data_IF_831310643480
#
_entry.id   IF_831310643480
#
_cell.length_a   1.000
_cell.length_b   1.000
_cell.length_c   1.000
_cell.angle_alpha   90.00
_cell.angle_beta   90.00
_cell.angle_gamma   90.00
#
_symmetry.space_group_name_H-M   'P 1'
#
loop_
_entity.id
_entity.type
_entity.pdbx_description
1 polymer ?
#
# COMPACT_ATOMS: atom_id res chain seq x y z
N UNK A 1 -12.24 -2.70 17.82
CA UNK A 1 -13.35 -1.76 16.81
C UNK A 1 -14.57 -1.85 17.75
N UNK A 2 -14.88 -0.06 17.50
CA UNK A 2 -16.20 0.31 18.63
C UNK A 2 -17.21 0.15 17.56
N UNK A 3 -18.53 -0.40 18.57
CA UNK A 3 -19.85 -0.10 18.11
C UNK A 3 -20.18 0.90 18.49
N UNK A 4 -21.26 1.51 17.82
CA UNK A 4 -22.36 2.16 18.07
C UNK A 4 -23.85 2.07 17.67
N UNK A 5 -24.70 3.06 17.79
CA UNK A 5 -25.75 3.02 17.22
C UNK A 5 -26.58 2.42 17.51
N UNK A 6 -26.56 1.24 18.65
CA UNK A 6 -27.45 -0.21 18.94
C UNK A 6 -28.71 -0.07 19.17
N UNK A 7 -29.41 0.61 18.53
CA UNK A 7 -30.76 1.10 18.53
C UNK A 7 -31.68 0.82 16.53
N UNK A 8 -32.75 0.53 17.01
CA UNK A 8 -33.64 0.09 15.61
C UNK A 8 -33.07 -0.81 14.68
N UNK A 9 -32.59 -1.41 15.60
CA UNK A 9 -31.99 -2.79 14.06
C UNK A 9 -30.52 -2.81 13.41
N UNK A 10 -30.34 -1.25 13.92
CA UNK A 10 -28.91 -1.31 13.25
C UNK A 10 -27.63 -1.45 14.14
N UNK A 11 -26.36 -1.36 13.28
CA UNK A 11 -25.14 -1.17 14.56
C UNK A 11 -24.19 -0.40 13.26
N UNK A 12 -23.69 0.62 13.93
CA UNK A 12 -22.46 0.74 12.95
C UNK A 12 -20.80 0.35 13.82
N UNK A 13 -19.83 -0.07 13.23
CA UNK A 13 -18.43 -0.53 13.66
C UNK A 13 -17.75 0.69 13.38
N UNK A 14 -17.30 0.88 13.88
CA UNK A 14 -15.75 2.78 13.99
C UNK A 14 -14.59 1.60 14.56
N UNK A 15 -13.53 2.36 13.09
CA UNK A 15 -11.99 2.24 14.11
C UNK A 15 -11.47 2.63 15.30
N UNK A 16 -10.59 2.00 15.72
CA UNK A 16 -10.73 1.81 17.46
C UNK A 16 -9.80 2.97 17.43
N UNK A 17 -8.38 3.12 15.72
CA UNK A 17 -6.94 3.20 16.28
C UNK A 17 -6.73 3.41 14.73
N UNK A 18 -5.70 4.11 14.31
CA UNK A 18 -5.07 3.94 12.54
C UNK A 18 -4.57 2.43 12.77
N UNK A 19 -5.36 1.82 11.67
CA UNK A 19 -4.70 0.70 11.62
C UNK A 19 -5.56 0.66 9.76
N UNK A 20 -5.31 -0.78 9.33
CA UNK A 20 -5.74 -1.70 8.30
C UNK A 20 -6.55 -2.48 8.72
N UNK A 21 -7.73 -2.32 7.88
CA UNK A 21 -9.38 -2.76 7.81
C UNK A 21 -8.77 -4.47 7.49
N UNK A 22 -9.17 -5.39 8.04
CA UNK A 22 -9.49 -6.96 6.94
C UNK A 22 -11.02 -7.38 7.41
N UNK A 23 -11.32 -8.15 6.11
CA UNK A 23 -12.37 -8.44 6.24
C UNK A 23 -12.53 -9.85 4.86
N UNK A 24 -13.32 -11.14 5.92
CA UNK A 24 -12.82 -12.30 5.57
C UNK A 24 -14.37 -12.33 4.56
N UNK A 25 -13.42 -12.09 3.37
CA UNK A 25 -14.90 -11.56 1.96
C UNK A 25 -15.81 -12.63 1.90
N UNK A 26 -15.25 -14.07 1.57
CA UNK A 26 -15.86 -15.20 1.72
C UNK A 26 -17.60 -15.65 2.24
N UNK A 27 -17.03 -15.10 3.90
CA UNK A 27 -17.44 -14.94 5.26
C UNK A 27 -18.51 -14.31 5.49
N UNK A 28 -18.11 -13.31 4.83
CA UNK A 28 -18.94 -11.18 4.83
C UNK A 28 -19.85 -11.83 3.48
N UNK A 29 -20.26 -12.42 2.40
CA UNK A 29 -21.06 -12.93 1.36
C UNK A 29 -21.72 -13.71 2.26
N UNK A 30 -21.45 -15.27 2.70
CA UNK A 30 -22.23 -15.66 3.41
C UNK A 30 -23.42 -15.13 4.48
N UNK A 31 -22.97 -14.32 5.26
CA UNK A 31 -23.76 -13.67 6.18
C UNK A 31 -25.03 -12.77 5.62
N UNK A 32 -24.43 -11.91 4.28
CA UNK A 32 -25.23 -11.07 3.84
C UNK A 32 -26.48 -12.15 2.91
N UNK A 33 -25.90 -13.39 2.77
CA UNK A 33 -27.23 -14.85 2.20
C UNK A 33 -28.37 -14.62 3.35
N UNK A 34 -28.35 -14.55 4.61
CA UNK A 34 -29.12 -14.46 5.59
C UNK A 34 -30.38 -13.58 5.64
N UNK A 35 -31.40 -14.50 5.46
CA UNK A 35 -32.52 -13.41 5.22
C UNK A 35 -32.63 -12.51 6.17
N UNK A 36 -33.05 -10.88 5.63
CA UNK A 36 -33.28 -9.89 6.50
C UNK A 36 -32.07 -9.07 7.14
N UNK A 37 -31.02 -9.64 7.18
CA UNK A 37 -29.59 -9.05 7.70
C UNK A 37 -28.50 -8.51 6.62
N UNK A 38 -28.38 -7.63 6.86
CA UNK A 38 -27.09 -6.91 5.88
C UNK A 38 -26.25 -6.43 6.51
N UNK A 39 -24.74 -6.61 6.66
CA UNK A 39 -23.42 -6.26 6.69
C UNK A 39 -22.59 -5.49 5.50
N UNK A 40 -22.59 -4.48 5.37
CA UNK A 40 -21.36 -3.61 4.90
C UNK A 40 -20.25 -2.95 5.08
N UNK A 41 -19.24 -3.21 4.50
CA UNK A 41 -17.96 -2.50 4.95
C UNK A 41 -17.38 -1.78 3.97
N UNK A 42 -16.28 -0.99 4.36
CA UNK A 42 -15.41 -0.84 3.53
C UNK A 42 -14.50 -1.46 2.80
N UNK A 43 -14.11 -1.66 1.74
CA UNK A 43 -13.05 -2.41 1.23
C UNK A 43 -12.31 -2.97 2.15
N UNK A 44 -11.83 -3.85 1.96
CA UNK A 44 -10.68 -4.89 2.73
C UNK A 44 -9.61 -4.64 2.41
N UNK A 45 -8.27 -4.53 2.87
CA UNK A 45 -7.25 -3.66 3.23
C UNK A 45 -7.39 -2.33 3.19
N UNK A 46 -8.48 -1.77 3.77
CA UNK A 46 -8.27 -0.14 3.25
C UNK A 46 -7.57 0.29 5.02
N UNK A 47 -7.01 1.01 4.45
CA UNK A 47 -5.85 1.94 5.69
C UNK A 47 -7.57 3.40 6.32
N UNK A 48 -7.49 3.09 7.44
CA UNK A 48 -9.00 3.75 8.34
C UNK A 48 -8.34 4.13 9.40
N UNK A 49 -8.73 6.04 9.81
CA UNK A 49 -8.09 6.52 11.19
C UNK A 49 -8.83 6.25 12.00
N UNK A 50 -8.58 6.51 13.23
CA UNK A 50 -9.59 6.14 14.77
C UNK A 50 -11.15 6.63 14.28
N UNK A 51 -12.17 6.48 15.29
CA UNK A 51 -13.12 6.73 14.81
C UNK A 51 -13.94 6.62 13.55
N UNK A 52 -12.88 6.22 12.45
CA UNK A 52 -13.80 6.41 10.73
C UNK A 52 -14.83 5.11 10.96
N UNK A 53 -16.21 5.43 10.56
CA UNK A 53 -17.17 4.28 10.35
C UNK A 53 -16.36 3.24 9.07
N UNK A 54 -16.29 2.08 10.18
CA UNK A 54 -15.55 0.75 8.86
C UNK A 54 -16.90 -0.38 8.50
N UNK A 55 -17.85 0.07 9.38
CA UNK A 55 -18.68 -1.26 8.81
C UNK A 55 -20.61 -0.76 9.18
N UNK A 56 -21.12 -1.16 8.68
CA UNK A 56 -22.53 -1.46 9.26
C UNK A 56 -23.45 -2.34 9.10
N UNK A 57 -23.87 -3.04 10.17
CA UNK A 57 -24.60 -3.74 10.46
C UNK A 57 -26.04 -3.15 10.27
N UNK A 58 -27.64 -3.82 9.39
CA UNK A 58 -28.96 -3.98 9.74
C UNK A 58 -29.63 -4.97 9.78
N UNK A 59 -30.89 -5.37 10.11
CA UNK A 59 -31.75 -6.00 9.99
C UNK A 59 -32.86 -4.95 9.23
N UNK A 60 -33.34 -5.65 8.18
CA UNK A 60 -34.24 -4.97 7.23
C UNK A 60 -35.50 -4.81 7.37
N UNK A 61 -36.23 -5.68 7.89
CA UNK A 61 -37.43 -5.55 8.13
C UNK A 61 -37.60 -5.18 10.21
N UNK A 62 -38.25 -5.14 10.77
CA UNK A 62 -38.99 -4.60 12.09
C UNK A 62 -38.44 -5.96 13.19
N UNK A 63 -38.60 -7.16 12.39
CA UNK A 63 -38.02 -8.54 13.36
C UNK A 63 -37.75 -9.27 12.00
N UNK A 64 -36.60 -10.14 12.14
CA UNK A 64 -36.57 -11.13 11.34
C UNK A 64 -36.44 -12.78 12.13
N UNK A 65 -36.85 -13.94 11.14
CA UNK A 65 -37.44 -15.34 11.94
C UNK A 65 -35.59 -15.63 12.96
N UNK A 66 -36.12 -16.20 14.28
CA UNK A 66 -34.97 -16.41 14.76
C UNK A 66 -33.85 -17.49 14.50
N UNK A 67 -34.18 -18.42 13.64
CA UNK A 67 -33.81 -19.32 12.69
C UNK A 67 -32.74 -17.91 11.48
N UNK A 68 -32.67 -17.33 11.24
CA UNK A 68 -31.89 -16.19 10.21
C UNK A 68 -30.92 -15.60 11.64
N UNK A 69 -31.36 -14.99 12.80
CA UNK A 69 -30.51 -14.80 13.73
C UNK A 69 -29.41 -15.40 14.03
N UNK A 70 -30.03 -16.77 14.02
CA UNK A 70 -28.42 -17.93 14.94
C UNK A 70 -27.74 -18.41 13.67
N UNK A 71 -28.66 -18.58 12.52
CA UNK A 71 -27.34 -18.72 10.87
C UNK A 71 -26.71 -17.64 11.47
N UNK A 72 -27.24 -15.81 10.81
CA UNK A 72 -25.87 -15.14 10.85
C UNK A 72 -24.85 -15.04 12.06
N UNK A 73 -25.17 -15.38 13.38
CA UNK A 73 -24.83 -15.58 14.96
C UNK A 73 -23.58 -16.92 14.37
N UNK A 74 -23.81 -17.98 14.08
CA UNK A 74 -23.12 -19.12 13.76
C UNK A 74 -21.76 -18.88 12.69
N UNK A 75 -22.19 -17.76 11.71
CA UNK A 75 -20.96 -17.86 10.99
C UNK A 75 -20.31 -16.67 11.38
N UNK A 76 -20.99 -15.40 11.87
CA UNK A 76 -19.87 -14.75 12.94
C UNK A 76 -19.45 -14.64 14.10
N UNK A 77 -19.75 -16.00 14.66
CA UNK A 77 -18.90 -16.10 15.97
C UNK A 77 -18.06 -17.82 15.79
N UNK A 78 -17.66 -17.82 14.77
CA UNK A 78 -16.37 -18.87 14.23
C UNK A 78 -15.00 -17.93 14.86
N UNK A 79 -14.63 -19.09 15.18
CA UNK A 79 -13.06 -18.74 16.11
C UNK A 79 -11.81 -17.89 15.54
N UNK A 80 -11.67 -16.87 14.27
CA UNK A 80 -11.04 -16.15 13.09
C UNK A 80 -12.32 -14.91 13.18
N UNK A 81 -11.81 -13.90 13.49
CA UNK A 81 -12.96 -13.00 13.48
C UNK A 81 -13.35 -12.03 11.66
N UNK A 82 -15.05 -12.10 11.85
CA UNK A 82 -15.01 -11.87 10.33
C UNK A 82 -14.31 -10.14 9.72
N UNK A 83 -14.21 -9.58 10.67
CA UNK A 83 -13.65 -7.79 10.59
C UNK A 83 -13.16 -7.90 12.06
N UNK A 84 -11.70 -7.61 11.38
CA UNK A 84 -10.52 -7.07 12.03
C UNK A 84 -9.82 -5.87 11.84
N UNK A 85 -8.69 -5.36 12.76
CA UNK A 85 -8.01 -3.85 12.51
C UNK A 85 -6.82 -4.05 12.72
N UNK A 86 -5.46 -4.15 11.98
CA UNK A 86 -4.31 -4.86 12.35
C UNK A 86 -4.02 -3.25 12.27
N UNK A 87 -3.77 -3.03 13.97
CA UNK A 87 -3.16 -0.92 13.98
C UNK A 87 -1.59 -0.96 13.59
N UNK A 88 -1.84 -0.33 12.94
CA UNK A 88 -0.38 0.84 12.25
C UNK A 88 0.70 1.42 13.26
N UNK A 89 1.47 0.67 13.92
CA UNK A 89 2.22 0.93 14.74
C UNK A 89 3.89 1.88 14.37
N UNK A 90 4.47 2.68 15.10
CA UNK A 90 5.36 3.26 14.77
C UNK A 90 6.32 2.85 14.21
N UNK A 91 6.51 2.84 12.78
CA UNK A 91 7.82 2.51 11.76
C UNK A 91 9.10 3.64 11.14
N UNK A 92 9.89 2.99 10.84
CA UNK A 92 10.97 4.05 10.59
C UNK A 92 11.10 3.58 8.86
N UNK A 93 11.01 4.32 8.38
CA UNK A 93 11.17 4.61 6.50
C UNK A 93 12.64 5.42 6.04
N UNK A 94 13.46 4.57 5.30
CA UNK A 94 14.75 4.91 5.00
C UNK A 94 14.24 5.27 3.01
N UNK A 95 15.08 6.36 2.65
CA UNK A 95 14.69 6.41 1.40
C UNK A 95 16.11 6.70 0.59
N UNK A 96 16.20 6.00 -0.47
CA UNK A 96 17.53 6.22 -1.12
C UNK A 96 17.13 6.64 -2.65
N UNK A 97 17.92 7.95 -2.85
CA UNK A 97 17.55 8.41 -4.40
C UNK A 97 19.10 8.30 -5.27
N UNK A 98 18.08 7.96 -6.58
CA UNK A 98 19.46 8.24 -6.95
C UNK A 98 19.45 8.38 -8.70
N UNK A 99 20.49 8.80 -9.56
CA UNK A 99 20.27 10.32 -11.12
C UNK A 99 21.69 10.44 -10.88
N UNK A 100 21.18 11.37 -11.78
CA UNK A 100 23.03 12.27 -12.16
C UNK A 100 22.82 13.23 -10.71
N UNK A 101 24.38 13.77 -10.73
CA UNK A 101 24.44 14.95 -10.14
C UNK A 101 23.82 16.23 -9.66
N UNK A 102 23.45 16.84 -11.21
CA UNK A 102 22.89 18.47 -11.86
C UNK A 102 21.03 17.82 -10.56
N UNK A 103 20.82 16.89 -10.93
CA UNK A 103 19.07 16.56 -10.54
C UNK A 103 19.23 16.38 -8.65
N UNK A 104 20.01 16.46 -7.76
CA UNK A 104 19.88 15.62 -6.61
C UNK A 104 19.05 16.73 -5.78
N UNK A 105 19.29 17.84 -5.47
CA UNK A 105 18.55 19.03 -4.98
C UNK A 105 16.91 18.69 -5.04
N UNK A 106 16.67 18.77 -6.32
CA UNK A 106 15.41 18.62 -7.09
C UNK A 106 14.44 17.35 -6.22
N UNK A 107 15.06 16.69 -6.74
CA UNK A 107 14.47 14.90 -6.47
C UNK A 107 14.45 14.61 -5.21
N UNK A 108 15.62 15.05 -4.19
CA UNK A 108 15.02 15.20 -3.15
C UNK A 108 13.96 16.12 -2.35
N UNK A 109 14.04 17.38 -2.98
CA UNK A 109 12.76 17.90 -2.28
C UNK A 109 11.54 17.56 -3.13
N UNK A 110 11.66 16.77 -4.19
CA UNK A 110 10.33 16.66 -4.59
C UNK A 110 9.69 15.46 -3.91
N UNK A 111 10.83 14.01 -3.49
CA UNK A 111 10.28 12.47 -3.22
C UNK A 111 10.06 12.90 -1.41
N UNK A 112 10.88 13.66 -1.04
CA UNK A 112 11.14 14.02 0.64
C UNK A 112 9.46 14.86 0.64
N UNK A 113 9.31 15.93 -0.07
CA UNK A 113 8.33 16.31 0.76
C UNK A 113 6.38 15.32 0.71
N UNK A 114 6.33 14.91 -0.53
CA UNK A 114 5.64 13.97 -0.85
C UNK A 114 5.40 12.66 0.10
N UNK A 115 6.44 11.99 0.66
CA UNK A 115 6.71 10.79 0.97
C UNK A 115 6.82 10.78 2.49
N UNK A 116 6.99 11.95 2.93
CA UNK A 116 7.25 12.42 4.18
C UNK A 116 5.43 12.51 4.58
N UNK A 117 4.90 13.11 3.76
CA UNK A 117 3.18 13.35 4.26
C UNK A 117 3.05 11.90 4.40
N UNK A 118 2.58 10.81 3.30
CA UNK A 118 2.11 10.08 2.77
C UNK A 118 2.57 9.22 4.31
N UNK A 119 4.11 8.95 4.47
CA UNK A 119 4.03 8.15 5.85
C UNK A 119 3.80 8.27 7.34
N UNK A 120 3.76 10.09 7.29
CA UNK A 120 3.30 10.64 8.91
C UNK A 120 1.79 10.04 9.04
N UNK A 121 1.06 10.13 7.69
CA UNK A 121 -0.53 9.71 7.74
C UNK A 121 -0.46 8.17 8.11
N UNK A 122 0.35 7.44 8.06
CA UNK A 122 0.20 5.97 8.12
C UNK A 122 1.02 5.53 9.63
N UNK A 123 1.49 7.02 10.34
CA UNK A 123 2.25 6.11 11.88
C UNK A 123 3.82 5.92 11.51
N UNK A 124 4.14 6.31 10.21
CA UNK A 124 5.77 5.86 9.84
C UNK A 124 6.29 7.26 9.49
N UNK A 125 7.51 7.30 10.28
CA UNK A 125 8.65 8.51 9.94
C UNK A 125 9.62 8.54 8.54
N UNK A 126 10.21 9.55 8.09
CA UNK A 126 10.97 9.51 7.41
C UNK A 126 12.19 9.44 7.71
N UNK A 127 13.33 8.53 8.43
CA UNK A 127 14.07 8.86 9.59
C UNK A 127 15.78 8.99 8.33
N UNK A 128 15.75 8.88 7.50
CA UNK A 128 17.25 8.60 6.52
C UNK A 128 16.75 9.21 5.15
N UNK A 129 17.50 9.77 4.44
CA UNK A 129 17.64 10.04 2.70
C UNK A 129 19.04 10.09 2.50
N UNK A 130 19.10 9.45 1.70
CA UNK A 130 20.30 9.00 0.75
C UNK A 130 20.78 9.38 -0.13
N UNK A 131 21.57 10.04 -0.57
CA UNK A 131 21.29 10.22 -2.75
C UNK A 131 22.80 9.71 -3.05
N UNK A 132 22.44 8.79 -4.14
CA UNK A 132 23.77 7.95 -5.01
C UNK A 132 23.68 8.66 -6.36
N UNK A 133 24.42 9.02 -6.55
CA UNK A 133 24.81 9.49 -8.10
C UNK A 133 25.27 8.46 -9.00
N UNK A 134 24.38 8.51 -10.43
CA UNK A 134 24.77 7.50 -10.92
C UNK A 134 25.52 8.02 -12.07
N UNK A 135 26.71 7.62 -12.52
CA UNK A 135 27.91 8.51 -13.12
C UNK A 135 29.23 7.72 -14.00
N UNK A 136 29.18 6.14 -13.23
CA UNK A 136 29.93 5.67 -13.46
C UNK A 136 29.69 3.89 -13.03
N UNK A 137 30.57 3.02 -13.60
CA UNK A 137 30.46 1.64 -13.35
C UNK A 137 30.35 0.75 -11.96
N UNK A 138 30.27 1.68 -11.07
CA UNK A 138 30.19 1.35 -9.72
C UNK A 138 28.68 1.98 -9.30
N UNK A 139 28.40 2.36 -10.27
CA UNK A 139 26.79 2.48 -9.46
C UNK A 139 25.93 1.59 -8.74
N UNK A 140 25.83 0.50 -9.55
CA UNK A 140 25.38 -0.85 -8.74
C UNK A 140 26.02 -1.23 -7.47
N UNK A 141 27.35 -0.74 -7.60
CA UNK A 141 27.74 -1.44 -6.11
C UNK A 141 27.68 -0.50 -4.90
N UNK A 142 27.52 0.65 -5.37
CA UNK A 142 27.37 1.97 -4.55
C UNK A 142 25.65 1.85 -3.93
N UNK A 143 24.85 2.20 -4.86
CA UNK A 143 23.25 1.67 -4.59
C UNK A 143 23.22 0.44 -3.55
N UNK A 144 23.94 -0.65 -3.76
CA UNK A 144 23.88 -1.73 -2.84
C UNK A 144 24.17 -1.42 -1.90
N UNK A 145 25.35 -0.76 -1.29
CA UNK A 145 26.12 -0.57 -0.40
C UNK A 145 25.43 -0.10 0.54
N UNK A 146 24.67 0.91 -0.20
CA UNK A 146 23.62 2.04 0.90
C UNK A 146 22.38 1.30 1.31
N UNK A 147 21.63 0.43 0.45
CA UNK A 147 20.43 -0.54 0.94
C UNK A 147 21.36 -1.24 2.08
N UNK A 148 22.61 -2.08 1.80
CA UNK A 148 23.02 -2.51 3.39
C UNK A 148 23.12 -1.74 4.20
N UNK A 149 23.34 -0.43 4.17
CA UNK A 149 23.72 0.51 5.27
C UNK A 149 22.43 0.92 5.70
N UNK A 150 20.79 1.02 4.86
CA UNK A 150 19.59 1.60 5.70
C UNK A 150 19.52 -0.15 6.35
N UNK A 151 19.75 -1.18 5.74
CA UNK A 151 19.06 -2.62 6.60
C UNK A 151 20.07 -2.74 7.79
N UNK A 152 21.21 -2.24 7.84
CA UNK A 152 21.81 -2.30 9.44
C UNK A 152 21.31 -0.95 10.46
N UNK A 153 21.06 0.08 9.75
CA UNK A 153 20.37 0.82 10.47
C UNK A 153 18.83 0.54 11.07
N UNK A 154 18.18 -0.63 10.88
CA UNK A 154 17.13 -1.34 11.08
C UNK A 154 15.83 -0.71 10.36
N UNK A 155 16.27 -0.14 9.29
CA UNK A 155 14.69 0.60 9.17
C UNK A 155 13.85 -0.42 8.65
N UNK A 156 12.20 -0.53 9.03
CA UNK A 156 11.14 -1.30 8.87
C UNK A 156 10.47 -1.32 7.18
N UNK A 157 10.82 -0.21 6.48
CA UNK A 157 10.95 -0.17 4.90
C UNK A 157 12.13 0.70 4.17
N UNK A 158 12.34 -0.01 3.25
CA UNK A 158 13.41 1.14 2.41
C UNK A 158 12.51 1.11 1.39
N UNK A 159 12.67 2.81 0.52
CA UNK A 159 12.25 3.33 -0.17
C UNK A 159 13.16 3.75 -1.70
N UNK A 160 13.35 3.05 -2.52
CA UNK A 160 14.08 3.32 -3.65
C UNK A 160 13.29 4.11 -4.67
N UNK A 161 13.70 5.50 -5.10
CA UNK A 161 13.35 6.20 -6.11
C UNK A 161 14.52 6.56 -7.11
N UNK A 162 13.89 7.48 -8.16
CA UNK A 162 15.30 8.30 -8.63
C UNK A 162 14.89 8.96 -9.48
N UNK A 163 15.58 9.23 -10.64
CA UNK A 163 15.29 10.27 -12.08
C UNK A 163 14.62 9.32 -12.83
N UNK A 164 15.42 8.08 -13.19
CA UNK A 164 14.45 7.58 -13.71
C UNK A 164 13.55 6.54 -13.14
N UNK A 165 12.42 5.77 -14.32
CA UNK A 165 11.94 4.88 -13.39
C UNK A 165 12.13 3.37 -13.67
N UNK A 166 11.62 2.63 -12.69
CA UNK A 166 12.60 0.83 -12.65
C UNK A 166 11.46 0.69 -13.90
N UNK A 167 11.91 0.18 -15.08
CA UNK A 167 11.28 -0.06 -16.01
C UNK A 167 11.18 -2.25 -15.80
N UNK A 168 12.72 -2.40 -15.94
CA UNK A 168 13.20 -4.00 -15.78
C UNK A 168 13.75 -4.77 -15.00
N UNK A 169 14.04 -5.62 -14.86
CA UNK A 169 15.78 -6.16 -14.25
C UNK A 169 16.57 -6.10 -14.17
N UNK A 170 16.84 -4.91 -15.30
CA UNK A 170 18.39 -5.05 -16.02
C UNK A 170 18.65 -3.71 -15.17
N UNK A 171 17.67 -2.99 -14.82
CA UNK A 171 17.98 -1.39 -14.23
C UNK A 171 19.06 -1.99 -12.90
N UNK A 172 19.57 -0.34 -12.53
CA UNK A 172 20.63 -0.46 -11.44
C UNK A 172 19.94 -0.90 -10.27
N UNK A 173 18.22 -0.58 -9.89
CA UNK A 173 17.96 -0.65 -8.83
C UNK A 173 17.51 -1.90 -8.57
N UNK A 174 17.16 -2.71 -9.21
CA UNK A 174 16.55 -4.23 -8.84
C UNK A 174 18.22 -4.62 -9.08
N UNK A 175 18.77 -4.66 -9.80
CA UNK A 175 20.16 -5.31 -9.66
C UNK A 175 21.01 -5.33 -8.45
N UNK A 176 21.12 -3.75 -7.74
CA UNK A 176 21.48 -3.28 -6.61
C UNK A 176 20.45 -4.13 -5.36
N UNK A 177 19.48 -4.12 -5.49
CA UNK A 177 18.58 -5.17 -4.31
C UNK A 177 19.21 -6.45 -4.49
N UNK A 178 19.22 -7.01 -5.62
CA UNK A 178 19.75 -8.48 -5.52
C UNK A 178 21.15 -8.77 -4.94
N UNK A 179 22.08 -7.70 -5.39
CA UNK A 179 23.19 -7.70 -5.00
C UNK A 179 23.28 -7.59 -3.50
N UNK A 180 22.97 -6.45 -2.59
CA UNK A 180 22.42 -6.75 -1.71
C UNK A 180 21.66 -8.07 -0.63
N UNK A 181 21.82 -8.84 -1.29
CA UNK A 181 21.22 -9.90 -0.79
C UNK A 181 19.34 -9.89 -1.01
N UNK A 182 18.99 -8.81 -0.98
CA UNK A 182 17.66 -9.26 -1.69
C UNK A 182 16.92 -9.70 -3.03
N UNK A 183 15.39 -10.11 -2.77
CA UNK A 183 15.08 -10.85 -3.69
C UNK A 183 13.53 -9.63 -4.44
N UNK A 184 13.83 -9.54 -5.73
CA UNK A 184 12.79 -8.78 -6.17
C UNK A 184 11.68 -9.75 -6.92
N UNK A 185 10.35 -9.47 -6.36
CA UNK A 185 8.96 -10.10 -6.26
C UNK A 185 8.48 -9.81 -7.52
N UNK A 186 8.03 -8.62 -8.08
CA UNK A 186 7.70 -8.64 -9.21
C UNK A 186 8.23 -7.29 -9.73
N UNK A 187 7.89 -6.54 -10.82
CA UNK A 187 7.79 -5.06 -11.85
C UNK A 187 6.56 -5.11 -11.92
N UNK A 188 5.81 -3.64 -11.95
CA UNK A 188 4.44 -3.31 -11.89
C UNK A 188 3.82 -3.85 -11.43
N UNK A 189 2.53 -2.62 -11.71
CA UNK A 189 1.12 -2.97 -10.91
C UNK A 189 0.29 -2.56 -12.12
N UNK A 190 -0.71 -3.13 -11.81
CA UNK A 190 -2.01 -2.96 -12.55
C UNK A 190 -3.14 -1.63 -12.29
N UNK A 191 -2.17 -0.85 -12.08
CA UNK A 191 -2.74 0.37 -10.93
C UNK A 191 -2.54 1.83 -11.48
N UNK A 192 -3.16 2.66 -11.74
CA UNK A 192 -2.44 3.92 -12.63
C UNK A 192 -3.17 5.20 -11.96
N UNK A 193 -2.34 5.93 -11.41
CA UNK A 193 -0.73 6.27 -11.47
C UNK A 193 -0.66 5.28 -10.45
N UNK A 194 0.78 4.48 -11.51
CA UNK A 194 1.72 3.96 -10.52
C UNK A 194 2.31 2.35 -11.21
N UNK A 195 1.96 2.48 -12.32
CA UNK A 195 1.91 1.21 -13.30
C UNK A 195 3.82 0.60 -12.90
N UNK A 196 4.83 1.39 -12.52
CA UNK A 196 5.93 1.38 -12.51
C UNK A 196 6.75 1.42 -11.20
N UNK A 197 5.84 0.56 -10.44
CA UNK A 197 6.22 -0.12 -8.95
C UNK A 197 7.50 -1.13 -9.17
N UNK A 198 8.38 -1.43 -8.40
CA UNK A 198 9.25 -2.19 -7.87
C UNK A 198 8.62 -3.11 -6.41
N UNK A 199 8.41 -4.36 -6.14
CA UNK A 199 8.80 -4.89 -4.78
C UNK A 199 9.72 -5.66 -4.88
N UNK A 200 10.49 -5.71 -3.73
CA UNK A 200 11.28 -6.47 -3.50
C UNK A 200 11.39 -6.81 -1.90
N UNK A 201 12.23 -8.01 -1.06
CA UNK A 201 12.43 -7.50 0.33
C UNK A 201 13.99 -8.11 0.12
N UNK A 202 14.44 -7.85 1.64
CA UNK A 202 15.84 -8.44 2.37
C UNK A 202 15.16 -9.02 3.00
N UNK A 203 14.99 -10.21 3.70
CA UNK A 203 14.19 -10.87 4.48
C UNK A 203 13.00 -10.84 4.40
N UNK A 204 12.99 -9.55 6.35
CA UNK A 204 11.00 -9.40 6.32
C UNK A 204 11.51 -7.94 6.01
N UNK A 205 12.17 -7.19 5.42
CA UNK A 205 12.01 -5.91 5.30
C UNK A 205 12.14 -5.68 3.68
N UNK A 206 10.41 -4.77 3.71
CA UNK A 206 10.25 -4.81 2.77
C UNK A 206 11.50 -3.44 1.45
N UNK A 207 11.64 -3.75 0.29
CA UNK A 207 12.32 -3.08 -0.52
C UNK A 207 11.53 -2.50 -1.63
N UNK A 208 10.74 -1.05 -1.10
CA UNK A 208 9.72 -0.35 -2.62
C UNK A 208 10.53 0.54 -3.53
N UNK A 209 10.76 -0.08 -4.92
CA UNK A 209 10.86 0.50 -5.96
C UNK A 209 9.45 1.81 -6.01
N UNK A 210 9.92 2.96 -6.27
CA UNK A 210 8.48 4.20 -6.18
C UNK A 210 8.55 4.48 -7.36
N UNK A 211 7.41 4.19 -7.97
CA UNK A 211 7.43 5.45 -9.16
C UNK A 211 7.61 6.71 -9.49
N UNK A 212 7.60 7.27 -10.32
CA UNK A 212 7.63 8.56 -10.35
C UNK A 212 6.64 9.43 -10.16
N UNK A 213 5.29 8.79 -10.15
CA UNK A 213 4.01 9.48 -9.35
C UNK A 213 4.19 9.51 -7.64
N UNK A 214 5.34 9.10 -7.14
CA UNK A 214 5.19 8.62 -5.92
C UNK A 214 5.62 10.22 -5.13
N UNK A 215 5.77 11.37 -6.19
CA UNK A 215 6.33 12.32 -5.69
C UNK A 215 4.98 13.41 -6.02
N UNK A 216 4.14 13.15 -6.14
CA UNK A 216 2.99 13.93 -6.88
C UNK A 216 2.36 13.85 -5.02
N UNK A 217 1.61 14.30 -4.88
CA UNK A 217 0.32 14.11 -3.69
C UNK A 217 -0.97 13.47 -3.82
N UNK A 218 -1.29 13.31 -4.95
CA UNK A 218 -2.28 12.45 -5.55
C UNK A 218 -2.45 11.10 -5.09
N UNK A 219 -3.39 10.41 -5.23
CA UNK A 219 -3.25 8.99 -4.69
C UNK A 219 -2.75 8.21 -5.92
N UNK A 220 -2.21 6.95 -5.53
CA UNK A 220 -0.78 6.30 -6.74
C UNK A 220 -0.60 4.85 -6.01
N UNK A 221 -0.27 3.63 -6.48
CA UNK A 221 0.24 2.32 -6.47
C UNK A 221 0.62 2.60 -4.67
N UNK A 222 1.55 3.37 -4.28
CA UNK A 222 2.19 3.70 -3.03
C UNK A 222 1.63 3.60 -1.81
N UNK A 223 0.30 4.62 -2.39
CA UNK A 223 -1.02 4.31 -1.25
C UNK A 223 -1.34 3.16 -0.48
N UNK A 224 -1.68 2.22 -1.92
CA UNK A 224 -2.48 0.83 -1.50
C UNK A 224 -1.14 -0.14 -1.28
N UNK A 225 -0.21 0.05 -1.18
CA UNK A 225 0.79 -1.16 -0.95
C UNK A 225 1.25 -0.58 0.45
N UNK A 226 1.93 0.58 0.85
CA UNK A 226 2.21 1.06 1.87
C UNK A 226 1.83 0.37 3.58
N UNK A 227 0.37 0.90 3.45
CA UNK A 227 -0.60 0.23 4.61
C UNK A 227 -0.17 -0.96 5.09
N UNK A 228 -0.65 -1.88 3.82
CA UNK A 228 -0.55 -3.27 3.63
C UNK A 228 1.43 -3.88 4.44
N UNK A 229 2.56 -3.03 3.62
CA UNK A 229 3.86 -3.17 3.97
C UNK A 229 4.15 -2.86 5.55
N UNK A 230 3.36 -1.63 6.23
CA UNK A 230 3.21 -0.75 7.68
C UNK A 230 2.93 -1.85 8.48
N UNK A 231 1.83 -2.27 8.26
CA UNK A 231 1.35 -3.29 9.19
C UNK A 231 2.03 -4.78 9.03
N UNK A 232 3.18 -5.59 8.56
CA UNK A 232 3.43 -6.26 8.18
C UNK A 232 3.69 -7.34 7.40
N UNK A 233 2.53 -6.99 6.06
CA UNK A 233 2.05 -7.86 5.07
C UNK A 233 3.13 -8.42 4.06
N UNK A 234 3.54 -9.64 3.89
CA UNK A 234 4.64 -9.66 3.00
C UNK A 234 3.54 -10.27 1.73
N UNK A 235 3.62 -8.60 0.96
CA UNK A 235 2.87 -9.09 -0.72
C UNK A 235 3.20 -9.72 -1.25
N UNK A 236 2.62 -10.86 -2.24
CA UNK A 236 3.10 -11.43 -3.31
C UNK A 236 2.87 -10.69 -4.52
N UNK A 237 3.74 -11.10 -6.11
CA UNK A 237 3.34 -10.64 -7.09
C UNK A 237 1.90 -10.67 -7.14
N UNK A 238 1.09 -11.90 -6.97
CA UNK A 238 -0.15 -12.12 -7.12
C UNK A 238 -1.05 -10.82 -6.34
N UNK A 239 -0.70 -10.49 -5.47
CA UNK A 239 -1.21 -9.62 -4.65
C UNK A 239 -1.03 -7.97 -5.07
N UNK A 240 -0.02 -8.00 -6.02
CA UNK A 240 0.17 -7.09 -6.90
C UNK A 240 -0.99 -6.92 -7.96
N UNK A 241 -0.31 -7.76 -8.45
CA UNK A 241 -1.99 -7.98 -9.51
C UNK A 241 -3.15 -8.22 -9.22
N UNK A 242 -3.92 -8.47 -7.73
CA UNK A 242 -4.76 -8.26 -7.59
C UNK A 242 -5.76 -6.60 -7.37
N UNK A 243 -4.60 -5.75 -7.49
CA UNK A 243 -4.80 -4.45 -7.57
C UNK A 243 -5.44 -4.06 -9.11
N UNK A 244 -5.60 -4.71 -10.02
CA UNK A 244 -6.08 -4.71 -11.38
C UNK A 244 -7.74 -4.17 -10.79
N UNK A 245 -8.32 -4.94 -10.58
CA UNK A 245 -9.50 -4.64 -9.91
C UNK A 245 -9.80 -3.15 -8.72
N UNK A 246 -9.96 -2.16 -9.66
CA UNK A 246 -10.45 -0.89 -8.93
C UNK A 246 -8.96 -0.14 -9.32
N UNK A 247 -8.13 -0.34 -10.00
CA UNK A 247 -6.39 0.06 -9.99
C UNK A 247 -6.50 1.37 -10.48
N UNK A 248 -7.52 2.04 -11.18
CA UNK A 248 -7.73 3.29 -12.13
C UNK A 248 -7.71 3.99 -10.86
N UNK A 249 -7.02 4.80 -10.62
CA UNK A 249 -7.25 5.69 -8.95
C UNK A 249 -7.69 7.22 -9.38
N UNK A 250 -7.29 7.87 -10.88
CA UNK A 250 -7.50 8.87 -11.37
C UNK A 250 -7.59 9.14 -12.77
N UNK A 251 -8.99 9.81 -13.32
CA UNK A 251 -9.04 10.00 -14.90
C UNK A 251 -7.53 11.31 -15.41
N UNK A 252 -6.09 10.67 -15.70
CA UNK A 252 -5.09 11.80 -16.64
C UNK A 252 -5.78 11.66 -17.65
N UNK A 253 -5.44 13.10 -18.03
CA UNK A 253 -5.54 13.35 -19.30
C UNK A 253 -4.36 12.82 -20.38
N UNK A 254 -4.57 12.90 -21.42
CA UNK A 254 -3.35 11.77 -22.33
C UNK A 254 -2.32 12.51 -22.29
N UNK A 255 -1.24 12.09 -22.21
CA UNK A 255 0.13 12.76 -22.77
C UNK A 255 -0.14 13.17 -24.15
N UNK A 256 0.06 14.02 -24.68
CA UNK A 256 0.09 14.01 -26.23
C UNK A 256 1.56 13.35 -26.34
N UNK A 257 1.13 12.62 -27.31
CA UNK A 257 1.87 11.29 -27.96
C UNK A 257 3.51 12.04 -28.30
N UNK A 258 4.51 11.57 -27.93
CA UNK A 258 5.97 12.08 -28.06
C UNK A 258 6.48 12.01 -29.72
N UNK A 259 5.16 11.78 -30.49
CA UNK A 259 5.34 11.26 -32.44
C UNK A 259 4.35 11.64 -32.53
N UNK A 260 3.24 13.28 -32.34
CA UNK A 260 2.50 13.79 -33.22
C UNK A 260 3.18 14.32 -34.22
N UNK A 261 3.50 13.71 -35.63
CA UNK A 261 3.44 14.23 -37.02
C UNK A 261 4.57 15.14 -37.57
N UNK A 262 6.22 13.96 -37.68
CA UNK A 262 6.72 14.36 -39.01
C UNK A 262 5.36 14.39 -40.14
N UNK A 263 4.96 15.38 -40.62
CA UNK A 263 3.79 15.65 -42.00
C UNK A 263 5.03 15.45 -42.96
N UNK A 264 4.72 14.78 -44.14
CA UNK A 264 5.80 14.30 -45.02
C UNK A 264 5.77 15.88 -46.13
#
# INVERSE_FOLDING_TARGET
MRLSGRATGRVKLHAAALGVLRVDVPRLAQLNECAGVTLATLPAQTAVNAGKMVATLKILPYAIPAAAVRQAEAIGNQPAPLLRLDPLTPKRAGLILSGSPAVQDRIIHSFQTALRARLAALNADLVAIDFVPLDDEDDERRLAQTIRAHLRAAHDLIILAGETAIMDRHDIAPRAVEQAGGTVICFGAPVDPGNLLMLAYHGAVPILGAPGCARSPKDNIVDLVLPRLLVGDRLTAADIVAFGHGGLLEDVPERPAPRARLTP
#
